data_IF_851758227167
#
_entry.id   IF_851758227167
#
_cell.length_a   1.000
_cell.length_b   1.000
_cell.length_c   1.000
_cell.angle_alpha   90.00
_cell.angle_beta   90.00
_cell.angle_gamma   90.00
#
_symmetry.space_group_name_H-M   'P 1'
#
loop_
_entity.id
_entity.type
_entity.pdbx_description
1 polymer ?
#
# COMPACT_ATOMS: atom_id res chain seq x y z
N UNK A 1 -5.67 -1.68 -9.98
CA UNK A 1 -4.33 -3.00 -9.37
C UNK A 1 -3.48 -2.12 -8.33
N UNK A 2 -3.36 -2.59 -7.24
CA UNK A 2 -2.48 -2.00 -5.73
C UNK A 2 -1.10 -2.65 -6.29
N UNK A 3 -0.03 -1.65 -5.74
CA UNK A 3 1.00 -2.39 -6.03
C UNK A 3 1.93 -2.20 -4.37
N UNK A 4 2.48 -3.11 -3.67
CA UNK A 4 2.98 -3.45 -2.36
C UNK A 4 4.59 -3.53 -2.59
N UNK A 5 5.19 -2.47 -1.78
CA UNK A 5 6.47 -2.56 -1.94
C UNK A 5 7.25 -3.87 -0.57
N UNK A 6 8.50 -3.66 -1.01
CA UNK A 6 8.92 -4.86 0.55
C UNK A 6 9.17 -3.63 2.01
N UNK A 7 9.08 -4.72 2.68
CA UNK A 7 9.33 -3.76 4.01
C UNK A 7 10.21 -2.97 3.74
N UNK A 8 11.93 -3.42 3.82
CA UNK A 8 12.45 -2.41 3.79
C UNK A 8 13.19 -1.44 2.89
N UNK A 9 12.40 -1.50 1.94
CA UNK A 9 13.10 -0.65 0.28
C UNK A 9 11.67 -0.09 -0.17
N UNK A 10 10.66 -0.51 0.26
CA UNK A 10 9.27 0.23 -0.53
C UNK A 10 9.51 -0.50 -1.43
N UNK A 11 8.24 0.79 -2.61
CA UNK A 11 8.43 0.36 -4.08
C UNK A 11 9.96 0.91 -4.59
N UNK A 12 9.94 0.54 -5.81
CA UNK A 12 11.31 0.87 -6.11
C UNK A 12 10.65 1.90 -7.09
N UNK A 13 11.72 3.48 -7.40
CA UNK A 13 11.47 4.19 -8.07
C UNK A 13 10.42 3.97 -9.76
N UNK A 14 11.92 2.92 -10.01
CA UNK A 14 11.22 2.67 -11.62
C UNK A 14 9.23 2.54 -11.48
N UNK A 15 9.24 1.18 -10.87
CA UNK A 15 7.58 0.98 -10.09
C UNK A 15 6.61 1.85 -9.78
N UNK A 16 7.46 2.90 -9.03
CA UNK A 16 6.18 4.36 -8.91
C UNK A 16 6.31 4.87 -9.99
N UNK A 17 7.21 5.20 -10.77
CA UNK A 17 7.01 6.07 -11.48
C UNK A 17 5.81 5.47 -12.80
N UNK A 18 5.63 4.04 -12.79
CA UNK A 18 4.59 3.27 -13.66
C UNK A 18 2.86 4.08 -13.01
N UNK A 19 2.94 4.15 -11.69
CA UNK A 19 1.68 4.12 -10.91
C UNK A 19 1.13 5.13 -11.14
N UNK A 20 -0.30 5.57 -11.12
CA UNK A 20 -1.07 6.55 -11.32
C UNK A 20 -1.41 7.46 -10.15
N UNK A 21 -1.10 6.79 -8.93
CA UNK A 21 -1.33 7.30 -7.58
C UNK A 21 -0.73 6.51 -6.65
N UNK A 22 -0.11 7.93 -5.51
CA UNK A 22 -0.29 6.98 -4.03
C UNK A 22 -1.06 7.16 -3.14
N UNK A 23 -1.14 6.44 -2.21
CA UNK A 23 -1.99 6.07 -1.03
C UNK A 23 -1.17 6.27 0.02
N UNK A 24 -1.89 6.42 1.37
CA UNK A 24 -0.96 6.39 2.57
C UNK A 24 -2.36 5.33 3.43
N UNK A 25 -1.96 4.65 4.42
CA UNK A 25 -2.59 4.18 5.70
C UNK A 25 -2.60 5.21 7.21
N UNK A 26 -2.77 5.64 7.36
CA UNK A 26 -2.82 6.68 8.36
C UNK A 26 -2.64 5.97 9.69
N UNK A 27 -0.99 6.28 10.41
CA UNK A 27 -0.77 5.25 11.84
C UNK A 27 -0.40 6.60 12.42
N UNK A 28 0.28 6.10 13.90
CA UNK A 28 0.42 6.88 14.73
C UNK A 28 1.70 6.76 15.45
N UNK A 29 1.64 5.29 15.79
CA UNK A 29 2.46 4.69 16.90
C UNK A 29 3.71 4.19 16.43
N UNK A 30 3.53 3.53 14.96
CA UNK A 30 4.97 2.94 14.12
C UNK A 30 5.16 3.54 12.92
N UNK A 31 6.44 3.04 12.67
CA UNK A 31 7.08 3.80 11.18
C UNK A 31 5.95 3.28 10.26
N UNK A 32 5.69 1.96 10.11
CA UNK A 32 5.19 1.47 8.69
C UNK A 32 4.16 -0.16 9.41
N UNK A 33 3.82 -0.23 8.72
CA UNK A 33 3.18 -1.46 9.08
C UNK A 33 3.80 -2.67 8.36
N UNK A 34 3.82 -3.60 8.46
CA UNK A 34 3.82 -5.03 7.84
C UNK A 34 2.93 -4.87 6.48
N UNK A 35 4.12 -5.84 5.28
CA UNK A 35 3.48 -5.41 4.01
C UNK A 35 2.37 -6.23 4.12
N UNK A 36 2.00 -7.55 4.35
CA UNK A 36 1.12 -8.28 4.62
C UNK A 36 -0.63 -7.35 4.77
N UNK A 37 0.00 -7.11 6.51
CA UNK A 37 -1.26 -6.24 6.69
C UNK A 37 -1.62 -5.40 6.04
N UNK A 38 -0.20 -4.27 5.47
CA UNK A 38 -1.13 -3.17 4.73
C UNK A 38 -1.95 -3.58 3.58
N UNK A 39 -1.54 -4.36 2.82
CA UNK A 39 -1.88 -5.22 1.55
C UNK A 39 -3.76 -5.49 1.97
N UNK A 40 -3.89 -6.01 3.07
CA UNK A 40 -4.87 -6.97 3.15
C UNK A 40 -6.00 -5.55 3.77
N UNK A 41 -5.62 -4.40 4.35
CA UNK A 41 -6.65 -3.48 4.84
C UNK A 41 -6.72 -2.76 3.53
N UNK A 42 -5.79 -2.39 2.34
CA UNK A 42 -6.24 -1.76 1.04
C UNK A 42 -7.09 -2.59 0.28
N UNK A 43 -6.84 -3.84 0.45
CA UNK A 43 -7.57 -4.78 -0.49
C UNK A 43 -9.39 -5.13 0.12
N UNK A 44 -9.33 -4.66 1.48
CA UNK A 44 -10.70 -4.94 2.66
C UNK A 44 -11.30 -3.54 1.87
N UNK A 45 -10.24 -2.25 1.90
CA UNK A 45 -11.44 -0.78 1.63
C UNK A 45 -11.76 -0.98 -0.02
N UNK A 46 -11.16 -1.82 -1.31
CA UNK A 46 -10.99 -1.53 -2.32
C UNK A 46 -12.45 -2.44 -2.82
N UNK A 47 -12.69 -3.69 -1.94
CA UNK A 47 -13.61 -4.55 -1.92
C UNK A 47 -15.15 -3.49 -1.42
N UNK A 48 -15.18 -2.58 -1.09
CA UNK A 48 -16.26 -1.73 -0.61
C UNK A 48 -16.78 -0.90 -1.67
N UNK A 49 -15.42 -0.74 -2.46
CA UNK A 49 -15.44 0.01 -4.27
C UNK A 49 -16.79 -0.77 -4.98
N UNK A 50 -16.86 -1.59 -4.82
CA UNK A 50 -17.17 -2.95 -5.55
C UNK A 50 -18.45 -3.32 -5.43
N UNK A 51 -19.01 -3.20 -4.21
CA UNK A 51 -20.66 -3.11 -4.09
C UNK A 51 -21.50 -1.52 -4.09
#
# INVERSE_FOLDING_TARGET
AVVIGNEGNGVSDTVKKLCDKSLFIPISSAESLNASVAASVIAWEMSKVRE
#
